data_IF_635594139146
#
_entry.id   IF_635594139146
#
_cell.length_a   1.000
_cell.length_b   1.000
_cell.length_c   1.000
_cell.angle_alpha   90.00
_cell.angle_beta   90.00
_cell.angle_gamma   90.00
#
_symmetry.space_group_name_H-M   'P 1'
#
loop_
_entity.id
_entity.type
_entity.pdbx_description
1 polymer ?
#
# COMPACT_ATOMS: atom_id res chain seq x y z
N UNK A 1 4.89 22.37 8.72
CA UNK A 1 5.76 22.73 9.60
C UNK A 1 6.01 22.81 10.89
N UNK A 2 4.57 22.56 11.89
CA UNK A 2 4.74 22.66 13.19
C UNK A 2 4.98 21.49 13.71
N UNK A 3 4.30 20.11 13.29
CA UNK A 3 4.83 18.60 13.35
C UNK A 3 6.31 18.60 13.30
N UNK A 4 6.80 19.02 12.04
CA UNK A 4 8.40 18.96 11.96
C UNK A 4 8.83 19.76 13.02
N UNK A 5 8.67 21.05 13.15
CA UNK A 5 9.26 21.68 14.93
C UNK A 5 9.35 21.01 15.89
N UNK A 6 7.79 20.30 16.12
CA UNK A 6 8.00 19.58 17.49
C UNK A 6 8.79 18.33 17.19
N UNK A 7 9.18 17.52 16.49
CA UNK A 7 9.79 16.55 16.85
C UNK A 7 11.38 16.87 16.57
N UNK A 8 12.01 17.96 15.55
CA UNK A 8 13.18 18.50 15.87
C UNK A 8 13.65 18.67 17.21
N UNK A 9 12.39 19.61 18.12
CA UNK A 9 12.72 19.90 19.62
C UNK A 9 12.25 18.80 20.79
N UNK A 10 11.22 18.57 20.67
CA UNK A 10 10.71 17.21 21.47
C UNK A 10 11.42 15.91 21.60
N UNK A 11 11.49 15.72 20.00
CA UNK A 11 11.27 13.88 19.12
C UNK A 11 9.62 13.20 19.61
N UNK A 12 8.57 14.17 19.30
CA UNK A 12 7.44 13.35 20.06
C UNK A 12 6.12 14.17 18.97
N UNK A 13 5.45 13.46 18.35
CA UNK A 13 4.39 13.68 17.84
C UNK A 13 4.13 12.58 16.50
N UNK A 14 3.38 13.03 15.45
CA UNK A 14 3.36 12.26 13.72
C UNK A 14 4.48 11.81 13.66
N UNK A 15 5.71 12.67 13.60
CA UNK A 15 6.64 12.62 12.51
C UNK A 15 7.83 11.15 13.56
N UNK A 16 7.25 10.71 15.03
CA UNK A 16 8.18 9.63 15.52
C UNK A 16 8.07 8.62 15.22
N UNK A 17 6.45 8.13 14.18
CA UNK A 17 5.75 6.70 14.24
C UNK A 17 6.05 6.57 12.47
N UNK A 18 7.07 5.50 12.41
CA UNK A 18 7.20 4.84 10.83
C UNK A 18 5.92 4.34 10.33
N UNK A 19 5.90 4.46 8.81
CA UNK A 19 5.04 3.95 7.66
C UNK A 19 5.65 2.44 8.06
N UNK A 20 4.08 1.83 8.01
CA UNK A 20 2.57 2.19 7.72
C UNK A 20 2.34 2.10 9.64
N UNK A 21 1.95 2.93 10.02
CA UNK A 21 1.01 2.67 11.82
C UNK A 21 0.27 1.96 11.85
N UNK A 22 -0.20 1.29 11.19
CA UNK A 22 -0.70 -0.39 11.39
C UNK A 22 -0.79 -0.85 10.25
N UNK A 23 -0.66 -2.53 10.39
CA UNK A 23 -1.04 -3.67 9.31
C UNK A 23 -2.00 -4.32 10.21
N UNK A 24 -2.64 -5.17 8.91
CA UNK A 24 -3.57 -6.58 9.00
C UNK A 24 -3.54 -7.33 8.03
N UNK A 25 -3.33 -8.37 8.37
CA UNK A 25 -3.32 -9.62 7.33
C UNK A 25 -4.51 -10.14 7.00
N UNK A 26 -5.46 -10.89 6.41
CA UNK A 26 -6.47 -11.56 6.61
C UNK A 26 -6.75 -12.22 5.68
N UNK A 27 -7.26 -13.21 4.96
CA UNK A 27 -7.97 -13.70 4.19
C UNK A 27 -9.25 -13.56 3.32
N UNK A 28 -8.34 -13.74 2.06
CA UNK A 28 -9.43 -13.15 0.83
C UNK A 28 -10.55 -13.88 0.78
N UNK A 29 -10.68 -15.17 1.51
CA UNK A 29 -11.61 -16.11 0.91
C UNK A 29 -11.79 -16.72 2.63
N UNK A 30 -12.94 -17.26 3.06
CA UNK A 30 -13.24 -18.00 4.24
C UNK A 30 -12.44 -19.20 4.63
N UNK A 31 -12.40 -19.98 3.63
CA UNK A 31 -12.02 -21.07 3.44
C UNK A 31 -10.13 -21.04 3.03
N UNK A 32 -9.64 -19.87 2.71
CA UNK A 32 -8.45 -19.69 3.14
C UNK A 32 -7.48 -20.01 4.03
N UNK A 33 -6.28 -20.88 3.55
CA UNK A 33 -5.50 -21.48 4.34
C UNK A 33 -4.35 -20.86 5.75
N UNK A 34 -4.47 -19.22 4.07
CA UNK A 34 -3.15 -18.65 4.99
C UNK A 34 -3.56 -16.91 4.91
N UNK A 35 -3.46 -15.58 5.17
CA UNK A 35 -3.61 -14.74 5.30
C UNK A 35 -2.76 -14.68 3.68
N UNK A 36 -3.91 -13.63 2.74
CA UNK A 36 -3.24 -13.41 1.56
C UNK A 36 -3.50 -12.20 1.37
N UNK A 37 -4.34 -11.48 2.18
CA UNK A 37 -4.41 -9.69 1.86
C UNK A 37 -3.36 -9.58 3.05
N UNK A 38 -2.30 -8.22 2.23
CA UNK A 38 -1.87 -7.32 3.58
C UNK A 38 -2.97 -5.74 3.38
N UNK A 39 -2.95 -5.05 4.30
CA UNK A 39 -3.49 -3.35 4.76
C UNK A 39 -2.92 -3.25 5.49
N UNK A 40 -2.24 -2.03 4.90
CA UNK A 40 -1.15 -1.03 5.76
C UNK A 40 -1.76 0.36 6.03
N UNK A 41 -1.88 0.58 7.18
CA UNK A 41 -2.71 1.94 7.41
C UNK A 41 -1.79 3.11 7.38
N UNK A 42 -1.66 4.51 7.21
CA UNK A 42 -1.25 5.72 6.93
C UNK A 42 -2.03 7.07 7.37
N UNK A 43 -1.52 7.60 8.73
CA UNK A 43 -2.19 8.32 8.90
C UNK A 43 -1.85 9.92 7.96
N UNK A 44 -1.79 9.94 6.74
CA UNK A 44 -1.26 11.25 5.90
C UNK A 44 -1.87 10.30 3.94
N UNK A 45 -1.84 11.52 3.52
CA UNK A 45 -2.17 11.38 1.64
C UNK A 45 -1.09 11.31 1.24
N UNK A 46 -0.97 10.61 -0.32
CA UNK A 46 0.21 10.86 -1.08
C UNK A 46 -0.49 11.01 -2.13
N UNK A 47 -0.34 11.79 -3.48
CA UNK A 47 -0.41 11.81 -4.65
C UNK A 47 0.47 11.07 -5.64
N UNK A 48 -0.27 9.98 -6.58
CA UNK A 48 0.54 9.33 -8.08
C UNK A 48 0.82 10.40 -9.16
N UNK A 49 1.71 11.01 -8.98
CA UNK A 49 2.24 11.86 -10.04
C UNK A 49 2.90 11.56 -11.32
N UNK A 50 2.73 12.14 -12.14
CA UNK A 50 3.87 11.98 -13.36
C UNK A 50 5.61 11.44 -12.85
N UNK A 51 5.97 12.71 -11.71
CA UNK A 51 7.06 12.94 -11.52
C UNK A 51 7.25 11.62 -9.91
N UNK A 52 6.14 11.01 -9.50
CA UNK A 52 6.67 10.23 -8.54
C UNK A 52 5.45 10.06 -7.20
N UNK A 53 5.46 9.63 -6.27
CA UNK A 53 4.73 10.08 -5.21
C UNK A 53 4.95 11.29 -4.25
N UNK A 54 3.99 12.12 -4.26
CA UNK A 54 4.19 13.72 -3.40
C UNK A 54 3.00 13.44 -2.56
N UNK A 55 3.47 13.82 -1.13
CA UNK A 55 2.63 13.65 0.32
C UNK A 55 1.47 15.06 -0.60
N UNK A 56 0.12 14.48 -0.14
CA UNK A 56 -1.21 15.41 -0.56
C UNK A 56 -1.00 16.60 0.37
N UNK A 57 -1.50 17.52 -0.34
CA UNK A 57 -1.92 18.48 0.39
C UNK A 57 -3.29 19.22 1.59
N UNK A 58 -4.40 17.90 0.96
CA UNK A 58 -5.18 17.82 1.97
C UNK A 58 -5.39 16.58 2.92
N UNK A 59 -6.01 16.95 4.11
CA UNK A 59 -6.25 16.05 5.26
C UNK A 59 -6.72 14.76 5.22
N UNK A 60 -5.96 14.02 4.95
CA UNK A 60 -6.28 12.15 4.48
C UNK A 60 -5.83 11.43 5.08
N UNK A 61 -6.17 10.49 5.21
CA UNK A 61 -5.36 8.84 5.41
C UNK A 61 -5.28 8.00 4.07
N UNK A 62 -4.26 7.06 4.13
CA UNK A 62 -4.07 6.44 3.02
C UNK A 62 -4.41 4.52 3.96
N UNK A 63 -4.94 4.14 3.44
CA UNK A 63 -5.18 2.66 3.83
C UNK A 63 -5.03 1.66 1.97
N UNK A 64 -3.71 1.24 2.01
CA UNK A 64 -2.69 0.28 0.93
C UNK A 64 -3.19 -1.17 1.25
N UNK A 65 -3.37 -1.60 0.38
CA UNK A 65 -4.13 -2.91 -0.03
C UNK A 65 -3.69 -3.80 -1.14
N UNK A 66 -2.57 -4.46 -0.57
CA UNK A 66 -2.18 -5.25 -1.10
C UNK A 66 -2.04 -6.95 -1.02
N UNK A 67 -1.78 -7.57 -2.93
CA UNK A 67 -1.93 -8.98 -2.26
C UNK A 67 -0.41 -9.55 -1.75
N UNK A 68 -0.77 -10.53 -0.90
CA UNK A 68 0.19 -11.02 -0.59
C UNK A 68 1.09 -12.09 -1.07
N UNK A 69 0.18 -12.60 -2.23
CA UNK A 69 0.32 -14.04 -2.82
C UNK A 69 -0.21 -13.78 -4.23
N UNK A 70 0.27 -13.50 -5.40
CA UNK A 70 0.19 -12.81 -6.35
C UNK A 70 0.36 -14.25 -7.27
N UNK A 71 -0.43 -14.74 -7.77
CA UNK A 71 -0.70 -15.94 -9.12
C UNK A 71 0.58 -15.36 -10.73
N UNK A 72 -0.11 -14.25 -10.55
CA UNK A 72 0.39 -13.77 -11.66
C UNK A 72 2.65 -13.59 -11.74
N UNK A 73 3.26 -14.02 -12.51
CA UNK A 73 4.32 -13.64 -12.55
C UNK A 73 4.94 -13.14 -13.84
N UNK A 74 6.32 -12.90 -13.63
CA UNK A 74 7.03 -11.55 -14.69
C UNK A 74 8.45 -12.27 -14.95
N UNK A 75 9.22 -11.95 -15.65
CA UNK A 75 10.29 -11.98 -16.51
C UNK A 75 11.52 -10.62 -16.14
N UNK A 76 12.30 -11.06 -15.51
CA UNK A 76 13.85 -10.56 -15.78
C UNK A 76 14.68 -11.01 -16.42
N UNK A 77 15.03 -10.27 -17.46
CA UNK A 77 16.26 -10.35 -18.74
C UNK A 77 17.26 -9.38 -18.83
N UNK A 78 18.69 -10.37 -19.05
CA UNK A 78 19.59 -9.33 -19.44
C UNK A 78 19.31 -8.44 -20.64
N UNK A 79 19.81 -7.74 -21.33
CA UNK A 79 19.29 -6.51 -22.43
C UNK A 79 20.72 -6.69 -23.16
N UNK A 80 21.75 -7.12 -22.77
CA UNK A 80 22.62 -6.98 -23.28
C UNK A 80 24.27 -7.90 -22.02
N UNK A 81 25.36 -7.87 -22.31
CA UNK A 81 26.47 -7.95 -21.24
C UNK A 81 26.72 -6.91 -20.97
N UNK A 82 26.24 -6.06 -21.42
CA UNK A 82 27.20 -4.67 -20.67
C UNK A 82 26.23 -4.09 -19.17
N UNK A 83 26.86 -3.76 -18.20
CA UNK A 83 26.12 -3.79 -16.93
C UNK A 83 25.50 -1.96 -17.13
N UNK A 84 25.90 -0.97 -18.09
CA UNK A 84 25.27 0.03 -18.27
C UNK A 84 23.60 -0.02 -18.99
N UNK A 85 23.30 -1.45 -19.38
CA UNK A 85 21.95 -1.78 -19.91
C UNK A 85 20.96 -2.05 -18.83
N UNK A 86 19.94 -1.37 -19.04
CA UNK A 86 18.81 -1.48 -18.33
C UNK A 86 18.59 -2.86 -18.41
N UNK A 87 18.19 -3.68 -17.83
CA UNK A 87 17.45 -4.75 -17.37
C UNK A 87 16.00 -4.74 -18.26
N UNK A 88 15.69 -5.69 -19.04
CA UNK A 88 14.11 -6.19 -19.47
C UNK A 88 13.29 -6.36 -18.57
N UNK A 89 12.21 -5.94 -18.16
CA UNK A 89 11.52 -6.24 -16.61
C UNK A 89 9.91 -6.30 -17.25
N UNK A 90 9.52 -8.03 -17.77
CA UNK A 90 8.23 -7.86 -17.98
C UNK A 90 7.32 -9.02 -17.08
N UNK A 91 6.40 -7.49 -16.72
CA UNK A 91 5.80 -7.80 -15.60
C UNK A 91 4.04 -7.93 -15.69
N UNK A 92 3.36 -8.64 -15.87
CA UNK A 92 1.82 -8.64 -16.33
C UNK A 92 0.90 -8.45 -15.08
N UNK A 93 1.28 -7.64 -14.15
CA UNK A 93 0.21 -7.59 -13.03
C UNK A 93 -1.60 -7.52 -13.36
N UNK A 94 -1.69 -8.59 -12.44
CA UNK A 94 -3.37 -8.44 -12.33
C UNK A 94 -3.48 -9.32 -13.98
N UNK A 95 -2.66 -9.88 -14.43
CA UNK A 95 -2.79 -10.64 -15.26
C UNK A 95 -3.67 -11.92 -15.21
N UNK A 96 -3.82 -12.24 -13.97
CA UNK A 96 -5.16 -13.65 -13.47
C UNK A 96 -5.88 -13.21 -13.14
N UNK A 97 -6.94 -13.60 -13.67
CA UNK A 97 -8.36 -13.25 -13.12
C UNK A 97 -8.76 -13.13 -11.20
N UNK A 98 -7.96 -14.37 -10.90
CA UNK A 98 -8.36 -14.70 -9.57
C UNK A 98 -7.45 -13.43 -9.07
N UNK A 99 -6.59 -12.92 -8.92
CA UNK A 99 -6.01 -11.89 -8.49
C UNK A 99 -6.87 -10.53 -8.53
N UNK A 100 -7.13 -10.41 -9.65
CA UNK A 100 -8.48 -9.22 -9.85
C UNK A 100 -9.64 -9.66 -9.12
N UNK A 101 -10.10 -10.80 -8.63
CA UNK A 101 -11.20 -10.55 -7.74
C UNK A 101 -11.03 -10.92 -6.54
N UNK A 102 -9.78 -11.28 -6.06
CA UNK A 102 -9.23 -11.56 -4.69
C UNK A 102 -8.98 -10.20 -4.42
N UNK A 103 -8.10 -9.13 -5.15
CA UNK A 103 -8.01 -7.81 -4.95
C UNK A 103 -9.30 -6.84 -4.41
N UNK A 104 -10.23 -7.10 -6.05
CA UNK A 104 -11.31 -5.91 -5.59
C UNK A 104 -12.06 -6.48 -4.61
N UNK A 105 -11.94 -7.57 -3.53
CA UNK A 105 -12.61 -8.15 -2.54
C UNK A 105 -12.18 -7.33 -1.11
N UNK A 106 -10.47 -7.46 -1.63
CA UNK A 106 -9.73 -6.88 -0.69
C UNK A 106 -10.06 -5.13 -0.30
N UNK A 107 -10.12 -4.43 -1.46
CA UNK A 107 -10.76 -3.48 -1.43
C UNK A 107 -12.11 -3.21 -0.84
N UNK A 108 -13.02 -3.79 -1.19
CA UNK A 108 -14.37 -3.79 -0.50
C UNK A 108 -14.37 -3.67 0.97
N UNK A 109 -13.32 -4.73 1.41
CA UNK A 109 -13.10 -5.01 3.10
C UNK A 109 -12.95 -3.74 3.58
N UNK A 110 -11.64 -3.14 3.00
CA UNK A 110 -10.43 -1.67 3.43
C UNK A 110 -11.80 -0.41 3.21
N UNK A 111 -12.80 -0.96 2.20
CA UNK A 111 -13.64 0.21 2.34
C UNK A 111 -14.64 0.13 3.67
N UNK A 112 -15.15 -0.80 3.67
CA UNK A 112 -15.86 -1.32 5.06
C UNK A 112 -15.47 -1.10 6.23
N UNK A 113 -14.24 -1.48 6.30
CA UNK A 113 -13.23 -0.88 7.39
C UNK A 113 -13.42 0.54 7.76
N UNK A 114 -12.75 1.49 6.77
CA UNK A 114 -13.07 2.89 7.07
C UNK A 114 -14.24 3.23 7.16
N UNK A 115 -15.26 2.66 6.77
CA UNK A 115 -17.04 3.34 7.41
C UNK A 115 -17.28 2.84 8.73
N UNK A 116 -16.68 1.97 9.52
CA UNK A 116 -16.37 1.57 11.15
C UNK A 116 -16.87 3.03 11.49
N UNK A 117 -17.54 3.64 12.64
CA UNK A 117 -17.88 4.35 13.73
C UNK A 117 -16.59 4.88 14.32
N UNK A 118 -15.69 3.66 14.72
CA UNK A 118 -14.14 4.21 15.18
C UNK A 118 -13.44 4.98 14.48
N UNK A 119 -13.50 4.83 13.09
CA UNK A 119 -12.77 5.34 12.24
C UNK A 119 -13.12 6.58 11.66
N UNK A 120 -14.62 6.23 10.89
CA UNK A 120 -15.35 7.37 10.05
C UNK A 120 -15.33 8.75 10.50
N UNK A 121 -15.53 8.99 12.08
CA UNK A 121 -15.55 10.67 12.38
C UNK A 121 -14.01 11.17 12.44
N UNK A 122 -12.98 10.48 11.84
CA UNK A 122 -11.99 11.01 12.14
C UNK A 122 -11.48 11.12 10.85
N UNK A 123 -11.85 11.06 9.65
CA UNK A 123 -11.79 10.80 8.42
C UNK A 123 -12.54 11.91 7.77
#
# INVERSE_FOLDING_TARGET
AVHALRWLIQRRGPATSPYPHAVAFFRSHPDGVRPDIQLMFGPFGFELTAQGVTPSRKPMVTLVVGLSYARCAGRLSLRSARWEDKPRIALEMLADPRDVADLTRACRYARAIMQQPAIAGHV
#
